data_IF_895430881994
#
_entry.id   IF_895430881994
#
_cell.length_a   1.000
_cell.length_b   1.000
_cell.length_c   1.000
_cell.angle_alpha   90.00
_cell.angle_beta   90.00
_cell.angle_gamma   90.00
#
_symmetry.space_group_name_H-M   'P 1'
#
loop_
_entity.id
_entity.type
_entity.pdbx_description
1 polymer ?
#
# COMPACT_ATOMS: atom_id res chain seq x y z
N UNK A 1 27.28 -9.33 6.73
CA UNK A 1 26.45 -8.56 6.94
C UNK A 1 25.10 -8.55 5.79
N UNK A 2 23.87 -8.71 6.45
CA UNK A 2 22.77 -9.24 5.84
C UNK A 2 22.21 -7.39 5.88
N UNK A 3 21.87 -7.05 4.62
CA UNK A 3 21.33 -6.52 3.80
C UNK A 3 19.58 -6.20 4.50
N UNK A 4 19.14 -5.08 5.24
CA UNK A 4 17.82 -5.32 5.71
C UNK A 4 16.79 -5.34 4.27
N UNK A 5 15.99 -6.38 4.48
CA UNK A 5 14.66 -6.85 3.81
C UNK A 5 13.81 -5.42 4.11
N UNK A 6 14.12 -4.60 2.81
CA UNK A 6 13.13 -3.81 2.82
C UNK A 6 12.12 -4.11 3.19
N UNK A 7 11.12 -3.90 4.44
CA UNK A 7 9.86 -4.49 4.66
C UNK A 7 9.05 -3.20 4.03
N UNK A 8 8.07 -3.86 3.48
CA UNK A 8 7.27 -3.18 2.56
C UNK A 8 5.72 -3.77 2.75
N UNK A 9 4.50 -2.42 3.36
CA UNK A 9 3.52 -2.90 3.10
C UNK A 9 2.79 -1.99 2.20
N UNK A 10 2.18 -3.27 1.02
CA UNK A 10 1.42 -2.04 0.29
C UNK A 10 2.15 -1.38 -0.16
N UNK A 11 3.13 -1.73 -0.78
CA UNK A 11 4.42 -0.54 -1.62
C UNK A 11 4.86 0.70 -0.93
N UNK A 12 4.70 0.64 0.68
CA UNK A 12 5.11 1.54 1.29
C UNK A 12 6.12 1.15 2.39
N UNK A 13 6.95 1.44 2.84
CA UNK A 13 8.51 1.30 3.58
C UNK A 13 7.83 1.18 5.08
N UNK A 14 7.85 0.09 5.94
CA UNK A 14 7.77 0.07 7.17
C UNK A 14 8.74 -0.24 7.99
N UNK A 15 8.54 0.69 9.27
CA UNK A 15 9.87 0.35 10.41
C UNK A 15 9.25 -0.18 11.53
N UNK A 16 9.73 -1.13 11.79
CA UNK A 16 9.77 -1.95 13.47
C UNK A 16 9.76 -0.87 14.43
N UNK A 17 9.20 -0.70 15.05
CA UNK A 17 9.05 0.21 16.30
C UNK A 17 8.95 -0.35 17.59
N UNK A 18 8.19 -1.41 17.67
CA UNK A 18 8.21 -2.04 18.97
C UNK A 18 9.32 -2.74 19.71
N UNK A 19 9.61 -2.17 20.50
CA UNK A 19 10.44 -3.17 21.75
C UNK A 19 9.65 -3.93 22.31
N UNK A 20 8.58 -5.15 22.39
CA UNK A 20 8.39 -6.38 23.12
C UNK A 20 7.51 -7.46 22.49
N UNK A 21 6.74 -8.26 23.59
CA UNK A 21 5.66 -9.54 23.04
C UNK A 21 5.35 -9.25 21.65
N UNK A 22 4.69 -7.87 21.23
CA UNK A 22 4.22 -7.56 20.02
C UNK A 22 4.93 -6.89 19.35
N UNK A 23 5.08 -7.26 17.94
CA UNK A 23 5.78 -6.87 16.65
C UNK A 23 4.62 -5.61 16.38
N UNK A 24 5.23 -4.23 15.96
CA UNK A 24 4.75 -2.92 15.89
C UNK A 24 5.64 -2.56 14.95
N UNK A 25 4.61 -2.20 13.61
CA UNK A 25 5.39 -1.29 12.15
C UNK A 25 5.03 -0.22 12.01
N UNK A 26 5.49 0.67 12.26
CA UNK A 26 4.97 2.26 11.35
C UNK A 26 5.33 2.45 10.27
N UNK A 27 4.22 3.27 9.62
CA UNK A 27 4.51 3.42 7.85
C UNK A 27 4.52 5.38 7.86
N UNK A 28 5.17 5.90 7.18
CA UNK A 28 4.58 7.05 6.43
C UNK A 28 3.89 7.44 5.48
N UNK A 29 2.71 7.57 5.21
CA UNK A 29 2.23 7.64 3.81
C UNK A 29 2.06 9.62 3.61
N UNK A 30 2.57 9.74 2.57
CA UNK A 30 1.99 10.77 1.78
C UNK A 30 0.63 10.47 0.86
N UNK A 31 -0.09 11.46 1.88
CA UNK A 31 -1.37 11.65 1.60
C UNK A 31 -1.59 12.04 -0.19
N UNK A 32 -1.07 13.09 -0.68
CA UNK A 32 -1.39 13.41 -1.92
C UNK A 32 -0.80 12.26 -2.86
N UNK A 33 0.46 11.60 -2.65
CA UNK A 33 1.01 10.80 -3.51
C UNK A 33 -0.13 9.33 -3.32
N UNK A 34 -0.23 8.90 -2.48
CA UNK A 34 -1.46 7.78 -2.16
C UNK A 34 -3.01 7.96 -2.70
N UNK A 35 -3.71 9.42 -2.56
CA UNK A 35 -4.32 9.51 -2.94
C UNK A 35 -4.61 9.42 -4.87
N UNK A 36 -3.41 9.39 -5.47
CA UNK A 36 -3.17 9.93 -6.80
C UNK A 36 -2.86 8.37 -7.08
N UNK A 37 -2.26 7.52 -6.68
CA UNK A 37 -2.18 6.01 -6.86
C UNK A 37 -3.16 5.46 -6.29
N UNK A 38 -3.99 5.86 -5.19
CA UNK A 38 -5.53 5.38 -5.21
C UNK A 38 -6.73 5.37 -6.26
N UNK A 39 -6.56 6.50 -6.19
CA UNK A 39 -7.54 6.95 -7.83
C UNK A 39 -7.64 6.17 -9.00
N UNK A 40 -5.99 6.08 -8.99
CA UNK A 40 -5.90 5.55 -10.42
C UNK A 40 -5.98 3.97 -10.54
N UNK A 41 -5.98 3.48 -9.25
CA UNK A 41 -6.41 1.87 -9.42
C UNK A 41 -7.63 1.55 -9.26
N UNK A 42 -8.92 2.39 -8.71
CA UNK A 42 -9.76 2.88 -8.60
C UNK A 42 -10.51 3.08 -10.02
N UNK A 43 -9.99 3.87 -10.96
CA UNK A 43 -10.44 4.06 -11.86
C UNK A 43 -9.91 3.08 -12.64
N UNK A 44 -8.94 2.58 -13.03
CA UNK A 44 -8.43 1.34 -14.11
C UNK A 44 -9.42 0.04 -13.24
N UNK A 45 -10.40 -0.24 -12.07
CA UNK A 45 -10.97 -1.31 -11.62
C UNK A 45 -12.35 -0.95 -11.94
N UNK A 46 -12.68 0.55 -12.61
CA UNK A 46 -13.70 0.60 -13.08
C UNK A 46 -13.67 0.11 -14.02
N UNK A 47 -12.86 0.79 -14.71
CA UNK A 47 -12.79 0.74 -17.31
C UNK A 47 -12.56 -0.42 -16.59
N UNK A 48 -12.26 -1.72 -16.20
CA UNK A 48 -12.46 -3.16 -16.20
C UNK A 48 -13.65 -3.55 -16.27
N UNK A 49 -14.42 -3.13 -15.26
CA UNK A 49 -15.47 -3.13 -14.99
C UNK A 49 -16.91 -2.74 -15.70
N UNK A 50 -15.96 -1.67 -16.49
CA UNK A 50 -17.62 -1.38 -18.11
C UNK A 50 -16.90 -1.92 -19.14
N UNK A 51 -15.56 -2.23 -19.20
CA UNK A 51 -15.46 -3.46 -20.63
C UNK A 51 -15.58 -4.61 -20.82
N UNK A 52 -15.46 -5.27 -19.23
CA UNK A 52 -16.48 -6.53 -19.17
C UNK A 52 -17.55 -6.85 -18.93
N UNK A 53 -18.25 -5.22 -19.09
CA UNK A 53 -19.89 -5.41 -18.52
C UNK A 53 -20.19 -6.13 -17.17
N UNK A 54 -19.83 -6.40 -16.25
CA UNK A 54 -19.98 -6.74 -14.84
C UNK A 54 -20.38 -5.54 -14.01
N UNK A 55 -21.20 -5.41 -13.29
CA UNK A 55 -21.51 -4.20 -12.53
C UNK A 55 -20.97 -5.03 -10.95
N UNK A 56 -20.70 -4.69 -10.07
CA UNK A 56 -19.68 -4.83 -9.07
C UNK A 56 -20.89 -5.52 -8.33
#
# INVERSE_FOLDING_TARGET
MVKPKNNVYRGHAIEKVGHGKRAVFKTIINEKEWSAVTESEVKTAIDAWIDEGIEP
#
